data_IF_835352339037
#
_entry.id   IF_835352339037
#
_cell.length_a   1.000
_cell.length_b   1.000
_cell.length_c   1.000
_cell.angle_alpha   90.00
_cell.angle_beta   90.00
_cell.angle_gamma   90.00
#
_symmetry.space_group_name_H-M   'P 1'
#
loop_
_entity.id
_entity.type
_entity.pdbx_description
1 polymer ?
#
# COMPACT_ATOMS: atom_id res chain seq x y z
N UNK A 1 -15.67 -39.15 21.59
CA UNK A 1 -16.29 -38.63 20.16
C UNK A 1 -16.77 -37.87 20.01
N UNK A 2 -16.88 -37.04 18.65
CA UNK A 2 -15.93 -36.98 17.88
C UNK A 2 -15.26 -36.18 17.06
N UNK A 3 -14.11 -36.66 16.70
CA UNK A 3 -13.11 -35.80 16.30
C UNK A 3 -13.58 -35.44 14.63
N UNK A 4 -14.30 -34.39 14.32
CA UNK A 4 -14.15 -33.77 12.83
C UNK A 4 -13.34 -33.70 12.29
N UNK A 5 -13.26 -34.31 11.11
CA UNK A 5 -12.08 -34.74 9.83
C UNK A 5 -11.75 -33.26 9.85
N UNK A 6 -10.41 -32.99 9.65
CA UNK A 6 -9.34 -32.21 9.40
C UNK A 6 -9.05 -32.31 7.75
N UNK A 7 -9.80 -31.66 7.26
CA UNK A 7 -9.73 -32.48 5.88
C UNK A 7 -10.64 -31.88 4.47
N UNK A 8 -10.50 -30.33 4.78
CA UNK A 8 -10.75 -29.65 3.59
C UNK A 8 -9.78 -28.26 4.01
N UNK A 9 -8.92 -28.38 2.81
CA UNK A 9 -8.04 -26.73 2.12
C UNK A 9 -8.78 -25.75 2.44
N UNK A 10 -8.82 -24.53 4.02
CA UNK A 10 -9.70 -23.42 3.42
C UNK A 10 -8.74 -22.83 3.09
N UNK A 11 -9.75 -22.31 2.07
CA UNK A 11 -9.30 -21.36 0.46
C UNK A 11 -9.06 -20.53 1.35
N UNK A 12 -7.49 -19.77 0.59
CA UNK A 12 -6.27 -19.10 0.68
C UNK A 12 -7.02 -17.80 0.01
N UNK A 13 -7.19 -16.83 0.64
CA UNK A 13 -7.49 -15.21 0.01
C UNK A 13 -6.23 -14.59 0.30
N UNK A 14 -6.24 -13.62 -1.08
CA UNK A 14 -5.16 -12.83 -1.10
C UNK A 14 -5.55 -11.50 -1.38
N UNK A 15 -5.04 -10.63 -0.60
CA UNK A 15 -5.34 -9.13 -0.49
C UNK A 15 -3.85 -8.05 -1.10
N UNK A 16 -3.86 -6.89 -2.22
CA UNK A 16 -2.37 -6.32 -2.08
C UNK A 16 -2.40 -5.00 -1.34
N UNK A 17 -1.88 -4.15 -0.68
CA UNK A 17 -2.07 -3.26 -0.52
C UNK A 17 -0.91 -2.40 -1.05
N UNK A 18 -1.14 -1.58 -1.92
CA UNK A 18 0.50 -0.80 -2.68
C UNK A 18 0.77 0.79 -2.79
N UNK A 19 1.71 1.10 -1.49
CA UNK A 19 2.03 2.54 -1.37
C UNK A 19 3.13 3.36 -2.91
N UNK A 20 2.51 4.22 -3.30
CA UNK A 20 2.88 4.78 -4.12
C UNK A 20 3.51 6.23 -4.01
N UNK A 21 4.34 6.40 -4.72
CA UNK A 21 4.61 7.38 -4.64
C UNK A 21 4.03 8.97 -6.11
N UNK A 22 3.78 9.84 -6.20
CA UNK A 22 3.76 11.18 -6.94
C UNK A 22 4.94 11.57 -7.30
N UNK A 23 5.60 11.94 -8.47
CA UNK A 23 6.28 12.51 -8.34
C UNK A 23 6.24 13.56 -9.84
N UNK A 24 6.93 14.50 -9.72
CA UNK A 24 6.77 15.39 -11.11
C UNK A 24 7.72 14.94 -12.32
N UNK A 25 7.11 14.96 -13.44
CA UNK A 25 7.85 14.30 -14.37
C UNK A 25 9.45 14.79 -14.82
N UNK A 26 9.47 16.38 -14.57
CA UNK A 26 10.62 16.86 -15.29
C UNK A 26 11.35 16.90 -14.42
N UNK A 27 11.39 17.23 -13.00
CA UNK A 27 12.00 16.97 -11.90
C UNK A 27 12.44 16.06 -11.53
N UNK A 28 12.00 14.69 -11.36
CA UNK A 28 11.83 13.30 -10.84
C UNK A 28 11.52 13.81 -9.59
N UNK A 29 11.35 14.87 -8.59
CA UNK A 29 11.08 14.77 -7.41
C UNK A 29 9.50 14.28 -7.05
N UNK A 30 9.90 14.21 -5.93
CA UNK A 30 7.87 14.27 -4.86
C UNK A 30 7.47 15.67 -5.18
N UNK A 31 5.84 15.35 -5.27
CA UNK A 31 5.01 16.26 -5.59
C UNK A 31 4.71 16.52 -4.30
N UNK A 32 5.47 17.56 -3.13
CA UNK A 32 5.08 17.77 -2.05
C UNK A 32 3.62 18.49 -1.80
N UNK A 33 3.14 19.35 -2.74
CA UNK A 33 1.47 19.47 -2.66
C UNK A 33 0.87 19.08 -4.73
N UNK A 34 0.26 17.67 -4.61
CA UNK A 34 -0.21 17.07 -5.67
C UNK A 34 -1.61 17.52 -6.07
N UNK A 35 -1.93 17.42 -6.93
CA UNK A 35 -3.45 18.10 -7.58
C UNK A 35 -4.21 16.95 -6.75
N UNK A 36 -5.43 17.63 -6.10
CA UNK A 36 -6.25 16.57 -5.52
C UNK A 36 -7.23 15.97 -6.56
N UNK A 37 -7.54 16.22 -7.77
CA UNK A 37 -7.98 16.27 -8.94
C UNK A 37 -6.99 14.46 -9.25
N UNK A 38 -6.25 14.00 -8.71
CA UNK A 38 -5.70 12.99 -9.02
C UNK A 38 -6.75 12.02 -8.16
N UNK A 39 -6.66 12.28 -6.66
CA UNK A 39 -7.40 11.28 -6.00
C UNK A 39 -8.46 10.98 -6.27
N UNK A 40 -9.43 12.23 -7.09
CA UNK A 40 -10.92 12.32 -7.81
C UNK A 40 -11.27 11.49 -8.78
N UNK A 41 -10.46 11.43 -9.76
CA UNK A 41 -9.83 10.59 -10.86
C UNK A 41 -9.63 9.30 -10.72
N UNK A 42 -8.52 8.83 -9.86
CA UNK A 42 -8.91 7.44 -9.25
C UNK A 42 -10.37 7.13 -8.84
N UNK A 43 -10.53 7.13 -8.07
CA UNK A 43 -11.92 7.17 -7.25
C UNK A 43 -13.04 6.61 -8.25
N UNK A 44 -12.88 7.62 -9.54
CA UNK A 44 -14.18 7.21 -10.34
C UNK A 44 -13.51 5.75 -11.49
N UNK A 45 -11.93 5.86 -11.46
CA UNK A 45 -11.88 4.20 -12.07
C UNK A 45 -11.23 3.09 -11.89
N UNK A 46 -11.25 3.31 -10.38
CA UNK A 46 -10.73 2.18 -9.97
C UNK A 46 -11.56 0.81 -9.51
N UNK A 47 -12.71 0.77 -9.87
CA UNK A 47 -13.51 -0.38 -10.30
C UNK A 47 -14.01 -0.74 -8.29
N UNK A 48 -13.40 -2.18 -8.53
CA UNK A 48 -13.59 -2.97 -7.25
C UNK A 48 -12.57 -2.43 -6.26
N UNK A 49 -11.54 -2.34 -6.45
CA UNK A 49 -10.20 -1.71 -5.81
C UNK A 49 -10.69 -0.62 -4.63
N UNK A 50 -9.89 0.01 -4.19
CA UNK A 50 -9.54 1.51 -3.20
C UNK A 50 -8.74 1.84 -3.23
N UNK A 51 -8.77 3.51 -3.59
CA UNK A 51 -7.77 4.39 -3.56
C UNK A 51 -7.33 5.16 -2.35
N UNK A 52 -6.59 5.34 -1.82
CA UNK A 52 -6.73 6.14 -0.67
C UNK A 52 -5.49 7.04 -0.28
N UNK A 53 -5.55 8.12 0.28
CA UNK A 53 -4.29 9.17 0.68
C UNK A 53 -3.63 8.35 1.42
N UNK A 54 -2.50 8.45 1.70
CA UNK A 54 -1.56 7.66 2.16
C UNK A 54 -0.91 8.68 3.34
N UNK A 55 0.40 8.58 4.19
CA UNK A 55 0.55 9.59 5.19
C UNK A 55 0.99 11.01 4.19
N UNK A 56 2.13 10.73 3.71
CA UNK A 56 2.63 12.10 2.68
C UNK A 56 1.32 12.15 1.85
N UNK A 57 0.89 13.72 1.37
CA UNK A 57 0.69 14.19 0.46
C UNK A 57 0.29 13.51 -0.91
N UNK A 58 1.90 13.23 -0.97
CA UNK A 58 3.05 13.31 -2.34
C UNK A 58 2.60 11.54 -2.36
N UNK A 59 1.07 10.70 -1.63
CA UNK A 59 1.75 9.30 -1.39
C UNK A 59 0.44 9.14 -2.15
N UNK A 60 -0.49 7.68 -2.47
CA UNK A 60 -1.32 7.09 -2.81
C UNK A 60 -1.06 5.91 -2.36
N UNK A 61 -1.85 5.05 -1.88
CA UNK A 61 -2.42 3.99 -0.64
C UNK A 61 -3.49 3.14 -2.40
N UNK A 62 -3.41 1.98 -2.43
CA UNK A 62 -4.04 0.98 -3.98
C UNK A 62 -4.28 -0.32 -2.48
N UNK A 63 -5.33 -0.67 -2.41
CA UNK A 63 -5.76 -1.57 -1.87
C UNK A 63 -6.81 -2.35 -3.62
N UNK A 64 -6.55 -3.81 -3.91
CA UNK A 64 -6.71 -4.88 -4.92
C UNK A 64 -7.86 -5.05 -4.07
N UNK A 65 -8.87 -5.75 -4.69
CA UNK A 65 -9.92 -6.70 -4.44
C UNK A 65 -9.66 -7.87 -3.35
N UNK A 66 -10.26 -8.70 -3.20
CA UNK A 66 -9.80 -10.23 -2.52
C UNK A 66 -9.85 -10.43 -3.71
N UNK A 67 -8.61 -12.07 -3.57
CA UNK A 67 -8.72 -12.62 -4.49
C UNK A 67 -8.57 -14.21 -4.13
N UNK A 68 -8.57 -15.16 -5.41
CA UNK A 68 -8.78 -16.49 -4.82
C UNK A 68 -7.07 -17.17 -5.58
N UNK A 69 -6.50 -16.30 -6.03
CA UNK A 69 -4.82 -16.96 -6.17
C UNK A 69 -3.73 -16.23 -6.62
N UNK A 70 -2.77 -15.77 -6.17
CA UNK A 70 -1.94 -15.03 -7.04
C UNK A 70 -1.76 -14.56 -8.29
N UNK A 71 -2.39 -15.46 -9.03
CA UNK A 71 -2.38 -14.90 -10.33
C UNK A 71 -3.45 -13.63 -10.81
N UNK A 72 -4.64 -13.80 -10.01
CA UNK A 72 -5.47 -13.21 -9.74
C UNK A 72 -5.65 -11.67 -9.19
N UNK A 73 -4.82 -11.61 -7.66
CA UNK A 73 -3.82 -10.98 -6.94
C UNK A 73 -3.00 -9.49 -7.90
N UNK A 74 -2.18 -10.88 -8.69
CA UNK A 74 -0.88 -9.83 -9.72
C UNK A 74 -1.76 -9.24 -11.11
N UNK A 75 -2.87 -9.76 -11.18
CA UNK A 75 -3.85 -9.04 -12.34
C UNK A 75 -4.65 -7.80 -11.69
N UNK A 76 -5.12 -7.84 -10.60
CA UNK A 76 -5.85 -6.88 -9.58
C UNK A 76 -4.70 -5.84 -9.65
N UNK A 77 -3.61 -6.18 -9.43
CA UNK A 77 -2.25 -5.61 -8.98
C UNK A 77 -1.83 -4.11 -10.08
N UNK A 78 -2.09 -5.29 -10.71
CA UNK A 78 -1.85 -4.48 -12.59
C UNK A 78 -3.27 -3.57 -12.65
N UNK A 79 -3.85 -3.68 -12.69
CA UNK A 79 -5.43 -2.82 -12.55
C UNK A 79 -5.08 -1.90 -11.80
N UNK A 80 -4.65 -1.79 -10.26
CA UNK A 80 -4.97 -0.78 -9.35
C UNK A 80 -3.56 0.23 -9.82
N UNK A 81 -2.47 -0.41 -10.05
CA UNK A 81 -1.11 0.62 -11.26
C UNK A 81 -1.81 1.40 -12.43
N UNK A 82 -2.44 0.82 -13.30
CA UNK A 82 -3.57 1.54 -14.13
C UNK A 82 -3.65 3.03 -14.14
N UNK A 83 -5.15 2.47 -12.86
CA UNK A 83 -5.87 3.69 -12.75
C UNK A 83 -4.98 4.83 -11.96
N UNK A 84 -3.80 4.90 -11.00
CA UNK A 84 -2.77 5.54 -10.52
C UNK A 84 -2.19 6.30 -11.54
N UNK A 85 -2.05 5.41 -12.46
CA UNK A 85 -0.53 5.82 -13.44
C UNK A 85 -1.44 7.14 -14.50
N UNK A 86 -2.70 6.45 -15.19
CA UNK A 86 -3.62 7.41 -15.97
C UNK A 86 -4.13 8.64 -15.12
N UNK A 87 -4.68 8.52 -13.81
CA UNK A 87 -5.14 9.54 -12.69
C UNK A 87 -3.79 10.55 -12.86
N UNK A 88 -2.75 10.40 -12.61
CA UNK A 88 -1.37 10.95 -12.14
C UNK A 88 -1.19 12.01 -13.86
N UNK A 89 -1.09 11.21 -14.56
CA UNK A 89 -0.47 11.64 -16.13
C UNK A 89 -1.83 12.95 -16.35
N UNK A 90 -2.64 12.80 -16.50
CA UNK A 90 -3.69 13.57 -16.48
C UNK A 90 -3.68 15.10 -15.75
N UNK A 91 -3.41 14.91 -14.58
CA UNK A 91 -2.96 16.15 -13.86
C UNK A 91 -1.34 16.58 -13.92
N UNK A 92 -0.79 16.22 -14.79
CA UNK A 92 0.68 16.25 -14.78
C UNK A 92 1.46 16.05 -13.73
N UNK A 93 1.56 14.49 -13.14
CA UNK A 93 2.05 13.79 -12.32
C UNK A 93 2.91 12.61 -12.89
N UNK A 94 3.77 11.96 -12.07
CA UNK A 94 3.81 10.46 -12.82
C UNK A 94 4.03 9.71 -11.31
N UNK A 95 4.16 8.12 -11.49
CA UNK A 95 4.14 7.34 -10.19
C UNK A 95 5.43 6.89 -10.53
N UNK A 96 5.87 6.79 -9.09
CA UNK A 96 6.80 5.87 -8.34
C UNK A 96 6.67 4.61 -7.65
N UNK A 97 6.64 3.37 -7.82
CA UNK A 97 6.36 2.25 -7.26
C UNK A 97 7.90 1.94 -6.59
N UNK A 98 8.57 2.43 -5.35
CA UNK A 98 10.11 2.42 -4.81
C UNK A 98 10.14 2.49 -3.25
N UNK A 99 10.35 1.36 -2.55
CA UNK A 99 10.19 1.93 -0.85
C UNK A 99 10.80 3.04 -0.74
N UNK A 100 11.96 3.97 -1.05
CA UNK A 100 12.11 5.11 -1.07
C UNK A 100 12.46 5.82 -2.31
N UNK A 101 12.44 7.03 -2.15
CA UNK A 101 12.82 8.27 -3.19
C UNK A 101 14.25 8.72 -3.14
N UNK A 102 15.05 8.26 -4.41
CA UNK A 102 16.51 8.28 -4.56
C UNK A 102 17.25 9.79 -3.49
N UNK A 103 16.85 10.68 -3.81
CA UNK A 103 17.22 11.90 -3.72
C UNK A 103 15.68 12.91 -2.37
N UNK A 104 14.47 12.30 -2.41
CA UNK A 104 13.80 13.10 -1.64
C UNK A 104 14.03 13.99 -0.52
N UNK A 105 14.10 15.55 -0.26
CA UNK A 105 14.35 15.57 1.37
C UNK A 105 12.91 15.53 2.07
N UNK A 106 12.60 14.75 3.23
CA UNK A 106 11.99 14.78 3.74
C UNK A 106 10.71 16.03 4.57
N UNK A 107 11.82 16.90 4.97
CA UNK A 107 11.58 18.13 5.17
C UNK A 107 10.80 19.03 4.61
N UNK A 108 10.77 19.06 3.40
CA UNK A 108 9.94 19.43 2.07
C UNK A 108 8.57 18.85 2.05
N UNK A 109 7.73 17.87 2.96
CA UNK A 109 6.88 16.76 2.37
C UNK A 109 5.97 17.35 3.42
N UNK A 110 4.99 17.26 3.16
CA UNK A 110 3.55 17.38 3.51
C UNK A 110 3.08 16.39 3.81
N UNK A 111 2.89 16.03 5.46
CA UNK A 111 1.86 15.42 5.75
C UNK A 111 0.15 15.17 5.46
N UNK A 112 -0.56 13.95 5.23
CA UNK A 112 -1.74 14.52 4.81
C UNK A 112 -2.67 14.83 5.99
N UNK A 113 -4.02 15.46 6.12
CA UNK A 113 -4.63 16.17 7.25
C UNK A 113 -5.73 14.88 7.77
N UNK A 114 -4.76 13.76 8.39
CA UNK A 114 -5.61 13.01 9.23
C UNK A 114 -5.57 12.79 11.06
N UNK A 115 -6.37 13.15 11.75
CA UNK A 115 -6.27 13.08 13.03
C UNK A 115 -5.61 11.94 13.34
N UNK A 116 -5.17 10.91 12.59
CA UNK A 116 -4.25 9.38 13.35
C UNK A 116 -2.86 9.88 13.20
N UNK A 117 -2.61 10.78 11.97
CA UNK A 117 -1.21 11.18 12.09
C UNK A 117 -0.64 12.31 12.97
N UNK A 118 -1.69 13.50 13.19
CA UNK A 118 -1.69 13.97 14.13
C UNK A 118 -0.61 13.66 15.15
N UNK A 119 -1.91 12.48 15.64
CA UNK A 119 -1.66 11.61 16.94
C UNK A 119 -0.27 11.19 16.87
N UNK A 120 0.19 9.97 15.71
CA UNK A 120 1.74 10.14 15.70
C UNK A 120 2.40 10.93 15.62
N UNK A 121 2.52 11.94 15.32
CA UNK A 121 3.44 13.54 15.11
C UNK A 121 3.63 13.63 16.30
N UNK A 122 2.94 13.82 17.35
CA UNK A 122 2.70 13.92 18.91
C UNK A 122 3.54 13.01 19.81
N UNK A 123 2.86 11.76 19.40
CA UNK A 123 3.90 10.39 20.59
C UNK A 123 5.46 10.41 20.04
N UNK A 124 5.20 10.35 18.06
CA UNK A 124 7.40 9.90 17.93
C UNK A 124 7.59 11.27 17.54
N UNK A 125 7.52 12.20 17.14
CA UNK A 125 7.75 13.18 16.97
C UNK A 125 8.95 13.56 15.85
N UNK A 126 10.04 13.67 15.97
CA UNK A 126 10.96 13.86 14.59
C UNK A 126 11.72 12.62 13.96
N UNK A 127 11.56 11.25 14.90
CA UNK A 127 11.30 10.08 14.07
C UNK A 127 10.46 9.80 13.09
N UNK A 128 9.37 10.37 13.31
CA UNK A 128 7.94 10.08 12.10
C UNK A 128 7.84 11.28 11.22
N UNK A 129 8.79 12.42 11.35
CA UNK A 129 9.17 13.37 9.96
C UNK A 129 9.80 12.97 9.21
N UNK A 130 10.61 11.96 9.93
CA UNK A 130 11.40 11.75 8.43
C UNK A 130 11.11 10.56 7.52
N UNK A 131 9.86 9.83 8.34
CA UNK A 131 9.45 8.82 7.38
C UNK A 131 8.70 9.10 6.20
N UNK A 132 9.62 8.55 4.92
CA UNK A 132 9.66 9.20 3.77
C UNK A 132 9.60 7.68 2.72
N UNK A 133 8.98 6.75 3.07
CA UNK A 133 9.10 5.67 2.55
C UNK A 133 7.68 4.74 2.29
N UNK A 134 7.18 4.33 1.15
CA UNK A 134 6.59 3.13 0.47
C UNK A 134 6.25 1.65 0.85
N UNK A 135 5.34 0.98 0.87
CA UNK A 135 5.10 -0.21 1.40
C UNK A 135 4.89 -0.77 0.58
N UNK A 136 4.53 -2.40 0.08
CA UNK A 136 4.00 -3.45 -0.25
C UNK A 136 3.70 -4.23 0.62
N UNK A 137 1.84 -4.36 1.32
CA UNK A 137 1.41 -5.32 1.91
C UNK A 137 0.73 -6.01 1.21
N UNK A 138 1.54 -7.02 1.44
CA UNK A 138 0.53 -8.87 1.12
C UNK A 138 -0.40 -9.48 2.24
N UNK A 139 -1.70 -9.13 2.14
CA UNK A 139 -2.82 -9.90 3.33
C UNK A 139 -2.70 -11.13 2.81
N UNK A 140 -2.91 -12.17 3.48
CA UNK A 140 -3.40 -13.80 3.43
C UNK A 140 -4.30 -14.03 4.33
N UNK A 141 -5.63 -13.91 3.99
CA UNK A 141 -6.80 -14.76 5.06
C UNK A 141 -7.18 -16.34 4.82
N UNK A 142 -7.19 -16.87 5.61
CA UNK A 142 -6.99 -18.37 6.11
C UNK A 142 -6.97 -19.04 7.01
N UNK A 143 -7.51 -19.83 7.97
CA UNK A 143 -7.48 -20.72 9.28
C UNK A 143 -8.21 -20.30 10.29
N UNK A 144 -7.92 -20.42 11.33
CA UNK A 144 -8.54 -19.97 12.47
C UNK A 144 -7.74 -18.91 12.94
N UNK A 145 -8.20 -18.30 14.59
CA UNK A 145 -6.66 -17.11 15.02
C UNK A 145 -6.00 -17.64 15.45
N UNK A 146 -5.93 -19.03 15.83
CA UNK A 146 -5.01 -20.23 16.58
C UNK A 146 -3.69 -20.71 15.36
N UNK A 147 -4.02 -21.03 14.58
CA UNK A 147 -3.42 -21.66 13.61
C UNK A 147 -2.75 -20.21 12.87
N UNK A 148 -3.19 -19.00 12.52
CA UNK A 148 -3.29 -17.91 12.33
C UNK A 148 -2.19 -17.34 12.93
N UNK A 149 -1.76 -17.02 14.32
CA UNK A 149 -0.72 -16.77 15.00
C UNK A 149 0.53 -17.84 15.36
N UNK A 150 0.02 -19.19 15.17
CA UNK A 150 1.62 -20.33 14.87
C UNK A 150 1.84 -20.08 13.72
N UNK A 151 1.20 -19.74 12.34
CA UNK A 151 1.72 -19.27 11.22
C UNK A 151 3.01 -18.39 10.76
N UNK A 152 1.80 -17.02 11.72
CA UNK A 152 2.96 -15.66 11.75
C UNK A 152 4.31 -16.09 12.39
N UNK A 153 4.19 -16.55 13.43
CA UNK A 153 4.94 -16.78 14.23
C UNK A 153 6.22 -17.99 13.72
N UNK A 154 5.87 -18.52 13.18
CA UNK A 154 6.60 -19.43 12.23
C UNK A 154 7.55 -18.70 10.90
N UNK A 155 7.06 -18.06 10.66
CA UNK A 155 7.05 -16.94 8.90
C UNK A 155 7.97 -15.91 9.49
N UNK A 156 8.42 -15.66 11.08
CA UNK A 156 9.15 -14.40 11.73
C UNK A 156 11.03 -15.22 11.15
N UNK A 157 11.01 -16.60 10.78
CA UNK A 157 12.32 -17.39 10.53
C UNK A 157 12.78 -16.72 9.00
N UNK A 158 11.76 -16.89 7.93
CA UNK A 158 11.62 -16.65 7.05
C UNK A 158 12.03 -15.07 6.73
N UNK A 159 11.51 -14.58 7.47
CA UNK A 159 11.44 -12.88 7.24
C UNK A 159 12.77 -12.18 6.03
N UNK A 160 14.05 -12.36 6.43
CA UNK A 160 15.17 -12.13 6.16
C UNK A 160 14.70 -12.32 4.54
N UNK A 161 13.97 -13.58 4.00
CA UNK A 161 14.52 -13.87 2.51
C UNK A 161 13.02 -12.79 2.39
N UNK A 162 12.05 -12.25 2.47
CA UNK A 162 11.67 -11.14 1.95
C UNK A 162 11.75 -10.22 1.89
N UNK A 163 13.10 -9.36 2.46
CA UNK A 163 13.85 -8.54 2.34
C UNK A 163 15.03 -8.25 1.52
N UNK A 164 15.29 -9.58 1.19
CA UNK A 164 16.59 -9.94 0.12
C UNK A 164 16.40 -9.58 -1.19
#
# INVERSE_FOLDING_TARGET
MSGSAHGETSEITLGVEEELFLVDPDTRDLLAEPDPGILAACERRRGPHKVVPEFLRAQLETNTRVCGSVAEACEALRETRRVVIEAAEEHGAAVMAASTHPFAQWRTQLVTPKDRYERFAATYQESFRRICLTAMHVHAGFGDPESRIRIMTALRRHLPLFHA
#
